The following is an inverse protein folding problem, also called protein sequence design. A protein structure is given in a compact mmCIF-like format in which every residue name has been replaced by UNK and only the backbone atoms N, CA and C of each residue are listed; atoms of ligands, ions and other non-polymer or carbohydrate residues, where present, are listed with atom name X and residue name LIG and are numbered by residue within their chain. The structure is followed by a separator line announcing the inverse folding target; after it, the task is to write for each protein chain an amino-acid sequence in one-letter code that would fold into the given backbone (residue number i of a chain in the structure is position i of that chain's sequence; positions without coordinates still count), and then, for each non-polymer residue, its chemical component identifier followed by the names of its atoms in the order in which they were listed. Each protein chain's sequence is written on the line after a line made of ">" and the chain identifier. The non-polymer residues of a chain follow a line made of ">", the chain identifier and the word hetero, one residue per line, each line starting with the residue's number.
data_IF_381538846417
#
_entry.id   IF_381538846417
#
_cell.length_a   1.000
_cell.length_b   1.000
_cell.length_c   1.000
_cell.angle_alpha   90.00
_cell.angle_beta   90.00
_cell.angle_gamma   90.00
#
_symmetry.space_group_name_H-M   'P 1'
#
loop_
_entity.id
_entity.type
_entity.pdbx_description
1 polymer ?
#
# COMPACT_ATOMS: atom_id res chain seq x y z
N UNK A 1 4.92 -12.47 25.19
CA UNK A 1 4.62 -12.71 23.42
C UNK A 1 5.03 -11.25 23.35
N UNK A 2 6.33 -10.70 22.26
CA UNK A 2 5.84 -9.57 22.00
C UNK A 2 5.04 -8.71 21.40
N UNK A 3 4.94 -7.54 21.81
CA UNK A 3 3.18 -7.21 20.90
C UNK A 3 3.51 -6.36 19.89
N UNK A 4 4.62 -7.06 18.74
CA UNK A 4 4.67 -6.32 17.38
C UNK A 4 4.76 -6.72 16.09
N UNK A 5 4.31 -6.74 15.02
CA UNK A 5 4.39 -7.11 13.97
C UNK A 5 5.49 -8.35 13.72
N UNK A 6 5.35 -9.63 12.72
CA UNK A 6 6.39 -9.99 12.96
C UNK A 6 6.77 -9.57 11.33
N UNK A 7 6.28 -8.63 10.38
CA UNK A 7 7.55 -8.16 9.54
C UNK A 7 6.63 -6.89 9.06
N UNK A 8 7.03 -5.34 8.98
CA UNK A 8 6.38 -4.29 8.31
C UNK A 8 6.79 -4.14 6.65
N UNK A 9 6.31 -3.59 5.82
CA UNK A 9 6.52 -3.60 4.69
C UNK A 9 6.05 -1.92 3.76
N UNK A 10 7.14 -1.02 3.63
CA UNK A 10 6.93 0.59 3.32
C UNK A 10 6.38 0.46 1.72
N UNK A 11 4.99 0.09 1.42
CA UNK A 11 5.00 0.08 0.07
C UNK A 11 4.70 1.95 -0.22
N UNK A 12 4.67 2.92 0.21
CA UNK A 12 3.77 3.83 0.15
C UNK A 12 5.02 5.42 0.26
N UNK A 13 6.38 4.39 0.28
CA UNK A 13 7.46 5.42 0.92
C UNK A 13 7.71 6.74 0.40
N UNK A 14 7.29 6.54 -1.09
CA UNK A 14 7.51 7.68 -2.01
C UNK A 14 6.21 8.50 -1.74
N UNK A 15 5.44 8.59 -1.41
CA UNK A 15 4.38 9.51 -1.10
C UNK A 15 4.52 10.38 0.46
N UNK A 16 5.42 10.24 1.05
CA UNK A 16 6.35 10.87 2.06
C UNK A 16 6.47 12.34 1.48
N UNK A 17 6.73 13.14 0.63
CA UNK A 17 6.89 14.34 0.22
C UNK A 17 5.53 14.93 -0.13
N UNK A 18 4.66 14.16 -0.38
CA UNK A 18 3.50 14.68 -1.22
C UNK A 18 2.14 14.37 -0.07
N UNK A 19 2.02 14.27 1.35
CA UNK A 19 1.45 13.87 1.98
C UNK A 19 0.37 15.32 1.98
N UNK A 20 1.03 16.51 2.01
CA UNK A 20 0.11 17.81 2.31
C UNK A 20 -0.87 17.34 0.79
N UNK A 21 -0.44 17.41 -0.52
CA UNK A 21 -1.22 16.69 -1.45
C UNK A 21 -2.46 16.04 -1.01
N UNK A 22 -1.96 15.06 -0.90
CA UNK A 22 -2.93 13.79 -0.36
C UNK A 22 -3.67 13.81 0.92
N UNK A 23 -3.12 15.05 1.63
CA UNK A 23 -4.30 15.76 2.54
C UNK A 23 -5.58 16.81 1.89
N UNK A 24 -4.86 17.49 1.28
CA UNK A 24 -6.11 18.10 0.70
C UNK A 24 -6.85 17.61 -0.14
N UNK A 25 -6.46 16.76 -1.06
CA UNK A 25 -7.72 15.80 -1.59
C UNK A 25 -8.42 14.75 -0.98
N UNK A 26 -8.34 14.52 0.09
CA UNK A 26 -8.85 13.65 0.96
C UNK A 26 -7.95 12.27 0.39
N UNK A 27 -6.85 11.83 -0.18
CA UNK A 27 -6.97 10.71 -0.53
C UNK A 27 -6.37 10.18 0.63
N UNK A 28 -5.37 10.77 1.66
CA UNK A 28 -4.58 10.06 2.34
C UNK A 28 -5.82 9.16 3.17
N UNK A 29 -6.80 9.25 3.13
CA UNK A 29 -8.14 8.37 4.18
C UNK A 29 -8.67 7.17 2.84
N UNK A 30 -8.13 6.88 1.39
CA UNK A 30 -8.33 5.93 1.04
C UNK A 30 -7.81 4.40 2.17
N UNK A 31 -8.96 3.74 1.58
CA UNK A 31 -8.94 2.27 2.00
C UNK A 31 -8.25 1.63 0.90
N UNK A 32 -6.83 1.39 1.13
CA UNK A 32 -6.47 -0.16 0.38
C UNK A 32 -6.64 -1.56 1.00
N UNK A 33 -6.83 -2.18 0.27
CA UNK A 33 -6.90 -3.93 0.60
C UNK A 33 -6.37 -4.37 0.04
N UNK A 34 -5.79 -5.52 0.57
CA UNK A 34 -4.82 -6.76 0.50
C UNK A 34 -5.24 -7.96 0.11
N UNK A 35 -4.65 -8.81 -0.62
CA UNK A 35 -4.82 -10.16 -1.03
C UNK A 35 -3.56 -10.91 -0.64
N UNK A 36 -3.50 -12.21 -0.24
CA UNK A 36 -2.38 -13.03 -0.59
C UNK A 36 -2.62 -14.32 -1.01
N UNK A 37 -1.66 -14.55 -1.39
CA UNK A 37 -1.71 -15.74 -2.52
C UNK A 37 -1.64 -17.08 -1.81
N UNK A 38 -2.72 -18.09 -2.39
CA UNK A 38 -2.72 -19.30 -1.55
C UNK A 38 -1.44 -20.32 -1.30
N UNK A 39 -0.92 -20.02 -1.83
CA UNK A 39 0.83 -20.63 -1.15
C UNK A 39 1.30 -19.71 0.34
N UNK A 40 0.72 -18.71 0.32
CA UNK A 40 1.28 -18.07 1.89
C UNK A 40 2.37 -16.66 1.22
N UNK A 41 3.04 -17.34 0.59
CA UNK A 41 4.45 -16.73 0.03
C UNK A 41 4.69 -15.37 -0.22
N UNK A 42 3.28 -14.61 -1.10
CA UNK A 42 2.56 -13.52 -1.58
C UNK A 42 1.89 -12.45 -1.61
N UNK A 43 2.19 -11.21 -1.48
CA UNK A 43 0.96 -10.31 -0.86
C UNK A 43 0.95 -9.70 -1.85
N UNK A 44 -0.39 -8.72 -2.18
CA UNK A 44 -0.50 -8.28 -3.31
C UNK A 44 -1.56 -7.05 -2.42
N UNK A 45 -1.34 -5.52 -2.87
CA UNK A 45 -1.86 -4.73 -2.08
C UNK A 45 -2.07 -3.55 -3.45
N UNK A 46 -2.78 -2.27 -3.09
CA UNK A 46 -3.90 -1.29 -3.88
C UNK A 46 -2.23 -0.53 -3.66
N UNK A 47 -2.18 0.45 -4.17
CA UNK A 47 -1.04 1.92 -4.55
C UNK A 47 -1.57 2.70 -5.42
N UNK A 48 -0.95 3.93 -4.89
CA UNK A 48 -1.70 5.18 -5.89
C UNK A 48 -0.62 5.21 -7.06
N UNK A 49 -0.86 5.20 -8.56
CA UNK A 49 -0.24 5.70 -9.66
C UNK A 49 -0.65 7.07 -10.10
N UNK A 50 0.59 7.58 -10.28
CA UNK A 50 0.38 9.13 -10.61
C UNK A 50 0.03 9.48 -11.77
N UNK A 51 -0.88 8.50 -12.63
CA UNK A 51 -1.75 8.84 -13.60
C UNK A 51 -2.83 8.07 -14.08
N UNK A 52 -3.65 7.19 -12.84
CA UNK A 52 -4.51 6.97 -12.96
C UNK A 52 -5.49 6.11 -12.04
N UNK A 53 -6.84 6.38 -11.94
CA UNK A 53 -7.85 6.92 -10.43
C UNK A 53 -8.26 5.13 -10.45
N UNK A 54 -7.57 4.15 -10.72
CA UNK A 54 -7.60 3.02 -10.55
C UNK A 54 -6.77 2.00 -9.59
N UNK A 55 -7.12 1.54 -8.76
CA UNK A 55 -6.08 1.09 -7.73
C UNK A 55 -5.69 -0.16 -8.50
N UNK A 56 -4.05 -0.09 -8.27
CA UNK A 56 -3.36 -0.83 -9.33
C UNK A 56 -3.09 -2.06 -8.34
N UNK A 57 -3.34 -3.72 -8.38
CA UNK A 57 -2.41 -4.55 -8.28
C UNK A 57 -1.41 -5.03 -8.60
N UNK A 58 -0.38 -4.56 -7.87
CA UNK A 58 1.53 -4.44 -7.95
C UNK A 58 1.84 -5.53 -7.25
N UNK A 59 1.43 -6.80 -7.67
CA UNK A 59 2.47 -8.16 -7.26
C UNK A 59 3.59 -7.99 -7.53
N UNK A 60 4.86 -7.70 -7.32
CA UNK A 60 5.57 -8.61 -5.97
C UNK A 60 6.73 -8.47 -5.29
N UNK A 61 6.69 -8.37 -4.06
CA UNK A 61 7.76 -8.34 -3.15
C UNK A 61 8.10 -9.67 -3.26
N UNK A 62 9.11 -9.63 -4.06
CA UNK A 62 9.97 -11.28 -3.45
C UNK A 62 10.60 -10.69 -2.35
#
# INVERSE_FOLDING_TARGET
>A
MDSGPVATFQVHEYLRPKLCDLYENDSIFDKFECCQSGDGLRVATGSYRQYFPSVQLWCWWQ
#
